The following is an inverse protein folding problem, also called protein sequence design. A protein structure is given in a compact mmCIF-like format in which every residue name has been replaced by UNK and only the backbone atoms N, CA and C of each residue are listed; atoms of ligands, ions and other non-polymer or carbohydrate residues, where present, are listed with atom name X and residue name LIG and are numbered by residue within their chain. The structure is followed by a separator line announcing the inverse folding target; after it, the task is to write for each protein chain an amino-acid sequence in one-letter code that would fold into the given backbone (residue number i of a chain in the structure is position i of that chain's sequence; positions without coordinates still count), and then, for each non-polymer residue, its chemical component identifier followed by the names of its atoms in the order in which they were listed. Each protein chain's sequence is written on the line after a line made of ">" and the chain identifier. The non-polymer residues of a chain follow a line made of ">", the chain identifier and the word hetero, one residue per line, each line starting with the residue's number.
data_IF_762037121318
#
_entry.id   IF_762037121318
#
_cell.length_a   1.000
_cell.length_b   1.000
_cell.length_c   1.000
_cell.angle_alpha   90.00
_cell.angle_beta   90.00
_cell.angle_gamma   90.00
#
_symmetry.space_group_name_H-M   'P 1'
#
loop_
_entity.id
_entity.type
_entity.pdbx_description
1 polymer ?
#
# COMPACT_ATOMS: atom_id res chain seq x y z
N UNK A 1 5.82 -40.16 -38.75
CA UNK A 1 4.30 -39.98 -37.45
C UNK A 1 4.93 -39.29 -36.33
N UNK A 2 4.49 -37.87 -36.62
CA UNK A 2 5.78 -37.15 -35.03
C UNK A 2 4.33 -36.92 -34.26
N UNK A 3 5.03 -37.66 -33.21
CA UNK A 3 4.17 -37.51 -31.77
C UNK A 3 3.88 -36.13 -31.39
N UNK A 4 2.77 -36.10 -31.03
CA UNK A 4 2.27 -34.44 -30.54
C UNK A 4 2.16 -35.15 -29.03
N UNK A 5 3.12 -34.03 -28.30
CA UNK A 5 3.05 -34.54 -26.62
C UNK A 5 1.94 -33.74 -26.86
N UNK A 6 0.86 -34.10 -25.82
CA UNK A 6 -0.44 -33.25 -25.48
C UNK A 6 0.22 -33.18 -23.85
N UNK A 7 0.63 -31.84 -23.98
CA UNK A 7 0.74 -30.77 -22.60
C UNK A 7 -0.23 -30.64 -22.08
N UNK A 8 -0.70 -31.73 -20.99
CA UNK A 8 -1.72 -31.71 -20.26
C UNK A 8 -1.22 -30.01 -19.29
N UNK A 9 -2.28 -29.10 -19.81
CA UNK A 9 -1.77 -28.03 -19.28
C UNK A 9 -2.18 -28.30 -17.78
N UNK A 10 -1.91 -28.07 -16.95
CA UNK A 10 -2.50 -28.05 -15.06
C UNK A 10 -2.77 -26.44 -15.02
N UNK A 11 -4.30 -26.59 -14.65
CA UNK A 11 -4.86 -25.15 -14.56
C UNK A 11 -4.19 -24.45 -13.51
N UNK A 12 -3.61 -24.44 -12.55
CA UNK A 12 -2.63 -23.36 -11.98
C UNK A 12 -1.72 -23.02 -12.35
N UNK A 13 -0.83 -23.08 -13.45
CA UNK A 13 0.37 -23.43 -14.13
C UNK A 13 0.15 -22.27 -14.88
N UNK A 14 -0.93 -22.16 -15.76
CA UNK A 14 -1.62 -20.85 -16.44
C UNK A 14 -2.18 -19.77 -15.85
N UNK A 15 -2.44 -20.20 -14.67
CA UNK A 15 -2.62 -18.84 -14.00
C UNK A 15 -1.47 -18.08 -13.46
N UNK A 16 -0.55 -19.22 -12.92
CA UNK A 16 0.55 -18.94 -12.66
C UNK A 16 1.49 -17.82 -13.24
N UNK A 17 1.44 -18.23 -14.03
CA UNK A 17 2.26 -17.57 -15.54
C UNK A 17 1.57 -16.66 -15.81
N UNK A 18 -0.01 -16.40 -16.15
CA UNK A 18 -0.51 -15.26 -16.14
C UNK A 18 -0.75 -13.87 -15.23
N UNK A 19 -0.63 -14.46 -13.82
CA UNK A 19 -0.09 -13.61 -12.88
C UNK A 19 1.58 -13.04 -12.92
N UNK A 20 2.43 -13.89 -13.24
CA UNK A 20 3.67 -13.49 -12.98
C UNK A 20 3.99 -12.58 -14.46
N UNK A 21 3.11 -13.14 -15.62
CA UNK A 21 3.22 -11.75 -16.25
C UNK A 21 2.55 -10.59 -16.80
N UNK A 22 1.87 -10.36 -15.62
CA UNK A 22 0.97 -9.09 -15.95
C UNK A 22 2.10 -8.52 -14.58
N UNK A 23 2.50 -9.24 -13.66
CA UNK A 23 3.16 -8.25 -12.39
C UNK A 23 4.67 -8.15 -13.19
N UNK A 24 5.05 -8.78 -14.11
CA UNK A 24 6.68 -8.99 -14.48
C UNK A 24 6.19 -7.19 -15.70
N UNK A 25 5.10 -7.16 -16.33
CA UNK A 25 4.52 -6.45 -17.45
C UNK A 25 4.65 -4.57 -16.27
N UNK A 26 4.11 -4.98 -15.08
CA UNK A 26 3.92 -4.09 -14.55
C UNK A 26 5.23 -3.00 -13.57
N UNK A 27 6.20 -4.28 -13.64
CA UNK A 27 7.52 -4.16 -12.84
C UNK A 27 8.37 -3.22 -14.43
N UNK A 28 7.73 -3.74 -15.44
CA UNK A 28 8.75 -3.04 -16.34
C UNK A 28 8.02 -2.21 -16.92
N UNK A 29 7.26 -1.40 -16.43
CA UNK A 29 6.30 -0.18 -16.96
C UNK A 29 6.89 1.06 -16.14
N UNK A 30 6.93 0.33 -14.27
CA UNK A 30 7.39 1.19 -13.45
C UNK A 30 9.06 1.39 -13.39
N UNK A 31 9.71 0.19 -14.35
CA UNK A 31 10.78 0.67 -14.29
C UNK A 31 11.88 0.18 -13.47
N UNK A 32 11.35 -0.77 -12.50
CA UNK A 32 12.00 -1.65 -11.42
C UNK A 32 12.37 -2.97 -11.49
N UNK A 33 11.94 -3.30 -13.22
CA UNK A 33 11.95 -4.71 -13.02
C UNK A 33 13.88 -5.08 -13.32
N UNK A 34 14.37 -5.55 -12.81
CA UNK A 34 15.84 -6.34 -12.84
C UNK A 34 16.43 -7.02 -13.72
N UNK A 35 17.25 -7.00 -14.93
CA UNK A 35 17.63 -7.27 -16.10
C UNK A 35 18.78 -6.89 -16.02
N UNK A 36 19.31 -8.26 -16.15
CA UNK A 36 20.72 -8.74 -16.20
C UNK A 36 21.83 -7.97 -17.17
N UNK A 37 20.99 -8.46 -18.36
CA UNK A 37 21.69 -8.38 -19.59
C UNK A 37 21.77 -7.13 -20.59
N UNK A 38 21.35 -6.01 -19.39
CA UNK A 38 20.59 -4.53 -20.34
C UNK A 38 21.81 -3.84 -20.66
N UNK A 39 22.16 -2.87 -21.58
CA UNK A 39 23.08 -2.00 -21.65
C UNK A 39 23.12 -0.80 -20.40
N UNK A 40 24.38 -0.08 -20.27
CA UNK A 40 24.29 0.82 -18.83
C UNK A 40 23.50 2.18 -19.24
N UNK A 41 23.18 2.26 -20.42
CA UNK A 41 22.37 3.36 -21.11
C UNK A 41 20.74 2.46 -20.41
N UNK A 42 20.42 1.46 -20.90
CA UNK A 42 18.79 0.97 -20.42
C UNK A 42 19.23 0.84 -18.89
N UNK A 43 19.84 0.62 -18.47
CA UNK A 43 19.93 0.93 -16.89
C UNK A 43 19.48 2.19 -15.55
N UNK A 44 20.02 3.08 -17.25
CA UNK A 44 19.84 4.21 -16.56
C UNK A 44 18.30 5.29 -16.87
N UNK A 45 18.39 4.37 -17.92
CA UNK A 45 16.99 4.65 -18.71
C UNK A 45 15.86 4.10 -18.03
N UNK A 46 16.01 2.95 -17.20
CA UNK A 46 14.93 2.60 -16.31
C UNK A 46 14.56 3.19 -14.87
N UNK A 47 16.03 3.69 -14.10
CA UNK A 47 15.90 4.12 -13.20
C UNK A 47 15.38 5.20 -13.28
N UNK A 48 15.66 6.43 -14.12
CA UNK A 48 15.48 7.91 -14.40
C UNK A 48 13.74 7.88 -15.03
N UNK A 49 13.21 6.31 -15.51
CA UNK A 49 11.75 6.42 -15.71
C UNK A 49 10.93 6.51 -14.71
N UNK A 50 11.77 5.45 -13.26
CA UNK A 50 11.40 5.46 -11.86
C UNK A 50 11.53 6.41 -11.15
N UNK A 51 12.22 7.54 -11.28
CA UNK A 51 12.52 8.43 -10.81
C UNK A 51 11.20 9.64 -10.88
N UNK A 52 11.19 9.67 -12.51
CA UNK A 52 10.41 10.49 -12.92
C UNK A 52 8.48 9.88 -12.40
N UNK A 53 8.69 8.50 -12.44
CA UNK A 53 7.13 8.33 -11.86
C UNK A 53 7.19 8.64 -10.56
N UNK A 54 7.71 8.33 -9.54
CA UNK A 54 7.87 9.03 -8.03
C UNK A 54 7.71 10.35 -8.13
N UNK A 55 8.83 11.50 -8.97
CA UNK A 55 8.36 12.35 -8.83
C UNK A 55 6.59 13.15 -9.60
N UNK A 56 6.36 12.53 -10.56
CA UNK A 56 5.17 12.70 -11.33
C UNK A 56 4.17 12.52 -9.97
N UNK A 57 3.83 11.20 -9.41
CA UNK A 57 2.98 10.90 -8.32
C UNK A 57 3.16 11.65 -7.20
N UNK A 58 4.65 11.80 -6.32
CA UNK A 58 4.77 13.36 -5.81
C UNK A 58 4.05 14.38 -6.17
N UNK A 59 4.18 14.80 -7.11
CA UNK A 59 3.79 16.51 -7.67
C UNK A 59 2.53 16.35 -8.21
N UNK A 60 1.83 15.24 -8.47
CA UNK A 60 0.60 15.35 -9.26
C UNK A 60 -0.51 15.32 -7.98
N UNK A 61 -0.05 14.56 -6.79
CA UNK A 61 -0.90 14.91 -5.71
C UNK A 61 -0.66 15.42 -4.35
N UNK A 62 0.62 16.10 -4.32
CA UNK A 62 0.89 16.29 -3.18
C UNK A 62 0.49 18.21 -4.17
N UNK A 63 0.73 18.49 -4.76
CA UNK A 63 0.82 20.13 -5.32
C UNK A 63 -0.59 20.38 -5.51
N UNK A 64 -1.82 19.67 -5.79
CA UNK A 64 -3.42 20.11 -5.34
C UNK A 64 -3.77 19.96 -3.73
N UNK A 65 -2.89 19.01 -3.32
CA UNK A 65 -3.23 19.19 -1.73
C UNK A 65 -2.27 20.18 -0.96
N UNK A 66 -1.55 20.60 -1.65
CA UNK A 66 -0.69 22.21 -0.75
C UNK A 66 -1.30 23.23 -1.04
N UNK A 67 -1.74 23.21 -2.69
CA UNK A 67 -2.49 24.35 -2.70
C UNK A 67 -4.14 24.80 -2.22
N UNK A 68 -4.60 23.55 -2.30
CA UNK A 68 -5.76 23.45 -1.58
C UNK A 68 -6.03 23.59 0.10
N UNK A 69 -4.56 23.19 0.69
CA UNK A 69 -4.21 23.47 2.07
C UNK A 69 -3.84 24.75 2.80
N UNK A 70 -3.69 25.62 1.49
CA UNK A 70 -2.82 27.02 2.03
C UNK A 70 -4.24 27.83 1.54
N UNK A 71 -5.41 27.42 0.33
CA UNK A 71 -6.49 27.99 0.68
C UNK A 71 -7.86 27.79 1.63
N UNK A 72 -7.60 26.71 2.52
CA UNK A 72 -8.61 26.35 3.10
C UNK A 72 -8.20 26.67 4.72
N UNK A 73 -6.49 27.66 4.48
CA UNK A 73 -6.16 27.23 5.72
C UNK A 73 -7.04 28.69 7.22
N UNK A 74 -7.22 27.74 7.91
CA UNK A 74 -8.11 28.41 9.05
C UNK A 74 -9.33 27.15 9.62
N UNK A 75 -9.31 26.42 8.20
CA UNK A 75 -10.86 25.56 8.72
C UNK A 75 -9.95 24.41 8.72
N UNK A 76 -10.69 23.92 10.20
CA UNK A 76 -9.27 22.41 10.78
C UNK A 76 -9.65 21.14 9.67
N UNK A 77 -10.99 21.21 9.82
CA UNK A 77 -11.76 20.22 9.07
C UNK A 77 -11.43 19.77 7.55
N UNK A 78 -11.51 20.72 6.95
CA UNK A 78 -11.24 20.68 5.62
C UNK A 78 -8.97 20.44 5.31
N UNK A 79 -8.36 20.73 5.91
CA UNK A 79 -6.94 20.84 6.36
C UNK A 79 -7.03 19.17 6.67
N UNK A 80 -7.92 18.63 7.48
CA UNK A 80 -7.38 17.33 8.13
C UNK A 80 -8.06 16.54 6.52
N UNK A 81 -8.83 16.60 5.86
CA UNK A 81 -8.93 16.18 4.89
C UNK A 81 -8.29 15.92 3.71
N UNK A 82 -7.53 17.01 3.88
CA UNK A 82 -6.34 17.12 2.68
C UNK A 82 -5.11 16.18 3.30
N UNK A 83 -5.15 16.66 4.26
CA UNK A 83 -3.69 16.06 5.25
C UNK A 83 -3.64 14.23 4.98
N UNK A 84 -5.41 13.77 5.19
CA UNK A 84 -5.46 12.38 5.45
C UNK A 84 -5.46 11.66 4.01
N UNK A 85 -6.02 12.63 2.92
CA UNK A 85 -5.44 12.16 1.54
C UNK A 85 -4.24 11.91 1.25
N UNK A 86 -3.26 12.84 1.87
CA UNK A 86 -1.32 12.92 1.43
C UNK A 86 -1.00 11.14 2.18
N UNK A 87 -1.64 11.30 3.41
CA UNK A 87 -1.08 9.88 4.31
C UNK A 87 -0.68 8.67 3.38
N UNK A 88 -1.88 7.90 2.54
CA UNK A 88 -2.35 6.72 1.69
C UNK A 88 -0.60 6.85 0.34
N UNK A 89 -0.84 8.20 -0.34
CA UNK A 89 -0.28 8.47 -1.47
C UNK A 89 1.21 8.71 -0.87
N UNK A 90 1.71 9.19 0.71
CA UNK A 90 3.08 8.84 0.66
C UNK A 90 3.61 7.43 1.63
N UNK A 91 2.86 6.84 1.87
CA UNK A 91 3.00 5.55 2.16
C UNK A 91 3.56 4.28 0.69
N UNK A 92 2.97 4.97 -0.39
CA UNK A 92 2.73 3.97 -1.84
C UNK A 92 4.48 4.67 -2.28
N UNK A 93 4.31 6.49 -1.88
CA UNK A 93 5.80 6.64 -2.55
C UNK A 93 6.98 6.53 -1.52
N UNK A 94 6.98 6.49 -0.46
CA UNK A 94 8.04 5.44 0.52
C UNK A 94 8.09 4.12 0.05
N UNK A 95 7.37 3.32 0.17
CA UNK A 95 7.62 1.83 0.02
C UNK A 95 8.10 1.84 -1.61
N UNK A 96 7.63 2.37 -2.89
CA UNK A 96 8.69 2.57 -4.05
C UNK A 96 10.36 2.73 -4.06
N UNK A 97 9.79 3.90 -2.89
CA UNK A 97 11.70 4.36 -2.35
C UNK A 97 12.73 3.18 -1.79
N UNK A 98 11.70 2.74 -0.99
CA UNK A 98 12.01 1.43 -0.28
C UNK A 98 12.61 0.29 -0.99
N UNK A 99 11.69 -0.09 -2.06
CA UNK A 99 11.68 -1.10 -2.86
C UNK A 99 13.27 -0.78 -3.99
N UNK A 100 13.16 0.68 -4.72
CA UNK A 100 14.14 1.40 -5.07
C UNK A 100 15.75 1.27 -4.76
N UNK A 101 15.42 1.10 -3.06
CA UNK A 101 17.10 1.13 -2.56
C UNK A 101 17.39 -0.24 -2.47
N UNK A 102 16.48 -0.58 -2.31
CA UNK A 102 16.65 -2.16 -2.20
C UNK A 102 16.67 -3.24 -3.79
N UNK A 103 17.05 -2.34 -4.51
CA UNK A 103 16.40 -2.71 -6.29
C UNK A 103 17.61 -3.89 -6.39
N UNK A 104 18.67 -3.94 -5.63
CA UNK A 104 19.74 -5.06 -6.37
C UNK A 104 19.08 -6.43 -5.27
N UNK A 105 19.08 -6.31 -4.43
CA UNK A 105 18.86 -7.39 -3.09
C UNK A 105 17.29 -7.73 -3.78
N UNK A 106 16.25 -7.19 -4.16
CA UNK A 106 14.61 -7.89 -4.74
C UNK A 106 15.60 -8.42 -6.08
N UNK A 107 16.18 -8.16 -6.98
CA UNK A 107 16.95 -8.41 -7.82
C UNK A 107 17.45 -9.80 -7.94
N UNK A 108 18.04 -10.46 -6.87
CA UNK A 108 18.38 -11.33 -6.76
C UNK A 108 17.70 -12.24 -5.62
N UNK A 109 16.32 -12.00 -4.87
CA UNK A 109 15.58 -12.68 -4.21
C UNK A 109 14.85 -13.28 -5.55
N UNK A 110 14.00 -11.98 -6.70
CA UNK A 110 13.50 -12.44 -7.71
C UNK A 110 14.00 -13.50 -8.58
N UNK A 111 15.20 -13.16 -9.26
CA UNK A 111 15.90 -13.99 -9.94
C UNK A 111 16.08 -15.23 -8.55
N UNK A 112 16.53 -15.62 -7.47
CA UNK A 112 16.36 -16.66 -7.07
C UNK A 112 15.11 -16.87 -7.53
N UNK A 113 13.86 -16.77 -6.66
CA UNK A 113 12.37 -17.32 -6.75
C UNK A 113 12.05 -17.93 -8.12
N UNK A 114 12.89 -17.28 -9.10
CA UNK A 114 12.32 -17.74 -10.93
C UNK A 114 13.24 -18.97 -10.83
N UNK A 115 14.81 -18.85 -10.11
CA UNK A 115 15.33 -19.96 -10.88
C UNK A 115 15.30 -21.42 -10.29
N UNK A 116 14.51 -20.98 -8.57
CA UNK A 116 13.60 -22.10 -8.22
C UNK A 116 11.96 -22.31 -8.16
N UNK A 117 11.78 -21.36 -9.03
CA UNK A 117 10.20 -21.38 -10.43
C UNK A 117 10.53 -22.21 -11.43
N UNK A 118 11.76 -22.60 -11.96
CA UNK A 118 11.93 -24.02 -12.81
C UNK A 118 11.99 -25.13 -11.85
N UNK A 119 11.62 -25.31 -10.78
CA UNK A 119 10.76 -27.05 -10.50
C UNK A 119 9.17 -26.11 -10.65
N UNK A 120 8.89 -27.59 -11.05
CA UNK A 120 7.60 -27.95 -11.42
C UNK A 120 6.33 -27.33 -10.80
N UNK A 121 6.46 -26.78 -9.53
CA UNK A 121 5.51 -26.06 -8.78
C UNK A 121 5.55 -25.22 -7.89
N UNK A 122 5.65 -23.83 -8.15
CA UNK A 122 5.97 -22.52 -7.48
C UNK A 122 4.89 -22.28 -6.73
N UNK A 123 5.71 -21.60 -4.92
CA UNK A 123 4.53 -21.23 -4.00
C UNK A 123 4.28 -19.24 -3.69
N UNK A 124 3.68 -18.81 -4.04
CA UNK A 124 3.76 -17.39 -3.58
C UNK A 124 4.79 -16.97 -2.56
N UNK A 125 5.23 -17.57 -1.42
CA UNK A 125 6.47 -16.68 -0.45
C UNK A 125 7.20 -18.28 -0.53
N UNK A 126 8.48 -17.72 -0.80
CA UNK A 126 9.46 -18.89 -0.88
C UNK A 126 10.48 -18.81 0.51
N UNK A 127 9.52 -19.77 1.59
CA UNK A 127 10.21 -19.67 2.91
C UNK A 127 10.71 -21.08 2.80
N UNK A 128 11.25 -22.33 3.88
CA UNK A 128 12.20 -23.25 4.18
C UNK A 128 10.67 -23.46 5.24
N UNK A 129 10.38 -24.78 4.56
CA UNK A 129 9.38 -25.24 4.75
C UNK A 129 9.41 -26.94 5.59
N UNK A 130 9.22 -27.04 7.06
CA UNK A 130 10.19 -28.45 7.41
C UNK A 130 8.78 -29.86 6.79
N UNK A 131 8.24 -29.26 5.87
CA UNK A 131 7.68 -30.64 4.99
C UNK A 131 8.01 -30.36 3.70
N UNK A 132 7.56 -31.59 3.23
CA UNK A 132 7.89 -31.74 1.79
C UNK A 132 6.80 -30.87 0.99
N UNK A 133 6.92 -29.76 0.17
CA UNK A 133 5.77 -29.38 -0.50
C UNK A 133 5.94 -29.31 -1.76
N UNK A 134 6.50 -30.48 -1.79
CA UNK A 134 6.56 -30.62 -3.81
C UNK A 134 5.10 -31.70 -4.04
N UNK A 135 5.27 -32.11 -2.80
CA UNK A 135 4.37 -33.61 -2.70
C UNK A 135 2.47 -33.28 -3.31
N UNK A 136 1.69 -32.86 -3.96
CA UNK A 136 0.48 -33.12 -4.01
C UNK A 136 -0.42 -34.24 -3.19
N UNK A 137 -1.27 -33.53 -1.99
CA UNK A 137 -2.09 -32.25 -2.06
C UNK A 137 -1.25 -31.34 -0.98
N UNK A 138 0.02 -31.41 -0.62
CA UNK A 138 0.25 -30.55 0.52
C UNK A 138 0.48 -29.07 0.17
N UNK A 139 1.15 -29.02 -1.52
CA UNK A 139 1.16 -27.89 -2.13
C UNK A 139 0.06 -26.67 -2.05
N UNK A 140 -0.92 -27.30 -2.52
CA UNK A 140 -1.91 -27.02 -2.81
C UNK A 140 -2.75 -25.91 -1.92
N UNK A 141 -2.88 -26.91 -0.62
CA UNK A 141 -3.02 -26.19 0.52
C UNK A 141 -2.20 -25.04 1.31
N UNK A 142 -0.57 -24.74 0.93
CA UNK A 142 0.30 -24.10 1.55
C UNK A 142 0.30 -23.12 0.59
N UNK A 143 -0.17 -23.17 -0.59
CA UNK A 143 -0.11 -21.94 -1.60
C UNK A 143 -2.08 -21.07 -1.05
N UNK A 144 -3.18 -21.79 -0.93
CA UNK A 144 -4.23 -21.57 -0.39
C UNK A 144 -3.89 -20.65 0.74
N UNK A 145 -3.06 -21.29 1.65
CA UNK A 145 -2.81 -20.88 3.03
C UNK A 145 -2.53 -19.84 2.48
N UNK A 146 -0.92 -19.52 2.12
CA UNK A 146 -0.24 -18.20 1.57
C UNK A 146 -0.93 -17.18 0.81
N UNK A 147 -1.55 -17.24 0.01
CA UNK A 147 -3.14 -16.82 -0.30
C UNK A 147 -3.66 -15.66 0.46
N UNK A 148 -3.88 -16.44 1.38
CA UNK A 148 -5.14 -16.17 2.46
C UNK A 148 -4.25 -15.05 3.29
N UNK A 149 -3.03 -15.95 3.44
CA UNK A 149 -2.25 -14.76 4.78
C UNK A 149 -2.02 -12.90 3.86
N UNK A 150 -1.56 -13.89 2.85
CA UNK A 150 -1.07 -12.02 2.03
C UNK A 150 -2.22 -11.21 1.71
N UNK A 151 -3.49 -11.73 1.67
CA UNK A 151 -4.29 -11.00 1.57
C UNK A 151 -4.81 -10.37 2.80
N UNK A 152 -4.74 -11.40 4.03
CA UNK A 152 -5.15 -10.31 5.44
C UNK A 152 -4.13 -9.64 6.02
N UNK A 153 -2.68 -10.26 5.42
CA UNK A 153 -1.49 -9.13 5.85
C UNK A 153 -2.23 -7.77 5.41
N UNK A 154 -2.44 -7.57 3.82
CA UNK A 154 -2.44 -6.45 3.19
C UNK A 154 -4.13 -5.43 3.65
N UNK A 155 -5.20 -6.58 3.94
CA UNK A 155 -6.51 -6.21 4.12
C UNK A 155 -6.35 -5.44 5.82
N UNK A 156 -5.14 -6.19 6.67
CA UNK A 156 -5.17 -5.60 7.68
C UNK A 156 -3.98 -4.64 8.12
N UNK A 157 -3.11 -4.32 6.98
CA UNK A 157 -2.43 -3.21 6.97
C UNK A 157 -3.08 -1.78 6.94
N UNK A 158 -4.36 -2.10 5.61
CA UNK A 158 -5.13 -0.94 4.96
C UNK A 158 -6.37 -0.86 5.98
N UNK A 159 -6.67 -1.32 6.81
CA UNK A 159 -7.56 -1.30 7.61
C UNK A 159 -7.01 -0.48 8.97
N UNK A 160 -5.96 -0.80 9.87
CA UNK A 160 -5.22 0.01 10.59
C UNK A 160 -4.71 1.60 10.12
N UNK A 161 -4.62 1.47 8.91
CA UNK A 161 -4.31 3.30 8.36
C UNK A 161 -5.58 3.51 7.92
N UNK A 162 -6.42 3.12 7.59
CA UNK A 162 -7.97 4.21 7.72
C UNK A 162 -8.62 3.74 8.77
N UNK A 163 -8.41 3.42 9.70
CA UNK A 163 -8.86 3.39 11.21
C UNK A 163 -8.00 4.47 12.25
N UNK A 164 -7.21 4.30 11.95
CA UNK A 164 -6.37 5.79 12.40
C UNK A 164 -6.74 7.20 11.78
N UNK A 165 -6.88 7.00 10.54
CA UNK A 165 -7.13 8.15 9.76
C UNK A 165 -9.12 8.39 10.28
N UNK A 166 -9.63 7.35 10.34
CA UNK A 166 -10.93 7.38 10.78
C UNK A 166 -11.13 8.41 11.98
N UNK A 167 -10.41 7.59 13.35
CA UNK A 167 -9.89 7.73 14.27
C UNK A 167 -9.67 9.62 14.68
N UNK A 168 -8.47 9.96 14.20
CA UNK A 168 -8.24 11.28 13.93
C UNK A 168 -9.09 12.17 13.41
N UNK A 169 -9.97 11.87 12.36
CA UNK A 169 -10.87 12.52 12.14
C UNK A 169 -11.89 13.00 12.99
N UNK A 170 -12.52 11.66 13.30
CA UNK A 170 -13.45 11.63 14.53
C UNK A 170 -13.04 12.68 15.87
N UNK A 171 -11.84 12.43 15.87
CA UNK A 171 -11.42 13.97 17.01
C UNK A 171 -11.70 15.19 16.77
N UNK A 172 -10.88 15.24 16.12
CA UNK A 172 -10.82 16.84 15.30
C UNK A 172 -12.19 17.04 15.35
N UNK A 173 -13.44 16.44 14.55
CA UNK A 173 -14.43 16.66 14.05
C UNK A 173 -15.75 17.48 15.64
N UNK A 174 -15.05 16.32 16.44
CA UNK A 174 -15.02 16.30 17.88
C UNK A 174 -14.97 17.94 18.84
N UNK A 175 -13.88 18.29 18.16
CA UNK A 175 -12.80 19.37 18.59
C UNK A 175 -13.60 20.54 18.40
N UNK A 176 -13.54 20.64 17.17
CA UNK A 176 -14.20 21.71 16.07
C UNK A 176 -15.93 21.88 16.83
N UNK A 177 -16.35 20.67 17.46
CA UNK A 177 -17.79 21.10 17.96
C UNK A 177 -17.95 21.56 19.20
N UNK A 178 -16.62 21.62 19.89
CA UNK A 178 -16.60 21.76 21.05
C UNK A 178 -16.03 23.37 20.68
N UNK A 179 -15.39 23.69 19.90
CA UNK A 179 -14.87 25.17 20.21
C UNK A 179 -16.21 25.96 19.42
N UNK A 180 -17.01 25.38 18.40
CA UNK A 180 -18.18 25.98 18.21
C UNK A 180 -18.97 26.71 19.27
N UNK A 181 -19.08 25.42 20.27
CA UNK A 181 -19.64 25.65 21.70
C UNK A 181 -19.35 26.52 22.49
N UNK A 182 -18.65 26.71 22.75
CA UNK A 182 -17.52 27.42 23.39
C UNK A 182 -17.68 28.63 22.83
N UNK A 183 -17.24 29.29 21.82
CA UNK A 183 -17.93 30.52 20.92
C UNK A 183 -18.92 31.06 21.40
N UNK A 184 -20.25 29.94 21.17
CA UNK A 184 -21.57 31.01 21.50
C UNK A 184 -21.82 31.01 23.16
N UNK A 185 -20.78 30.42 24.06
CA UNK A 185 -21.26 30.39 25.30
C UNK A 185 -19.88 31.83 25.52
N UNK A 186 -19.41 32.75 25.08
CA UNK A 186 -18.78 33.59 25.21
C UNK A 186 -19.85 34.95 25.63
N UNK A 187 -20.65 34.58 25.34
CA UNK A 187 -21.56 36.06 25.29
C UNK A 187 -22.51 35.32 27.09
N UNK A 188 -22.51 34.42 27.31
CA UNK A 188 -23.36 33.98 28.84
C UNK A 188 -23.11 34.71 30.03
N UNK A 189 -23.63 34.93 30.73
CA UNK A 189 -23.61 35.88 32.32
C UNK A 189 -22.95 34.54 32.82
N UNK A 190 -23.42 33.19 33.26
CA UNK A 190 -22.67 32.48 33.91
C UNK A 190 -21.40 31.50 32.83
N UNK A 191 -20.71 32.05 32.18
CA UNK A 191 -19.59 31.26 31.73
C UNK A 191 -18.91 30.48 32.05
N UNK A 192 -18.72 29.99 33.22
CA UNK A 192 -18.32 28.89 34.41
C UNK A 192 -19.13 27.56 34.51
N UNK A 193 -20.47 28.27 34.70
CA UNK A 193 -21.82 26.82 34.49
C UNK A 193 -21.75 26.40 33.33
N UNK A 194 -21.79 27.29 32.00
CA UNK A 194 -21.81 26.90 31.01
C UNK A 194 -20.67 26.20 30.39
N UNK A 195 -19.55 26.25 30.72
CA UNK A 195 -18.59 25.31 30.80
C UNK A 195 -18.20 24.17 30.73
N UNK A 196 -18.92 23.94 32.49
CA UNK A 196 -18.81 23.45 33.17
C UNK A 196 -19.65 21.43 32.22
N UNK A 197 -20.71 22.21 31.91
CA UNK A 197 -21.94 21.43 31.63
C UNK A 197 -21.08 20.74 29.91
N UNK A 198 -20.79 21.59 29.47
CA UNK A 198 -20.02 21.36 27.98
C UNK A 198 -18.99 20.34 27.90
N UNK A 199 -18.25 20.92 29.06
CA UNK A 199 -16.78 19.63 29.20
C UNK A 199 -17.21 18.11 29.39
N UNK A 200 -18.36 18.31 30.34
CA UNK A 200 -19.13 17.41 30.70
C UNK A 200 -20.10 16.29 29.92
N UNK A 201 -20.15 16.84 29.31
CA UNK A 201 -21.06 16.62 27.69
C UNK A 201 -20.20 15.88 26.83
N UNK A 202 -18.94 16.72 26.63
CA UNK A 202 -18.23 17.04 25.49
C UNK A 202 -17.23 15.29 25.79
N UNK A 203 -16.73 14.89 27.82
CA UNK A 203 -16.34 13.93 27.63
C UNK A 203 -17.36 12.46 27.85
N UNK A 204 -18.37 13.00 27.82
CA UNK A 204 -19.50 12.17 27.78
C UNK A 204 -19.78 11.47 26.23
N UNK A 205 -19.25 12.08 24.81
CA UNK A 205 -20.12 12.10 23.83
C UNK A 205 -18.50 11.33 22.90
N UNK A 206 -17.27 11.62 23.65
CA UNK A 206 -16.06 10.81 22.81
C UNK A 206 -15.98 9.29 24.08
#
# INVERSE_FOLDING_TARGET
>A
MTFKMNTIEFPGYSDFEWAVQLNRFSLKLIGLWPEENVSSYEKMSSNLRLLCVIITISCVCTTPSVHLLLKVWGDITAMIDNILFTLPLLTVSLKLLIMWWKKETFGYTLRHITNITDTDRPLPLQAYYMYDTSVSPQFEFTFFIQCISLLMVALSYTAIDNFLGLLIFHICGQLENLTKRLCRMHESKDFIMALRININDHTRLI
#
